data_IF_091011253674
#
_entry.id   IF_091011253674
#
_cell.length_a   1.000
_cell.length_b   1.000
_cell.length_c   1.000
_cell.angle_alpha   90.00
_cell.angle_beta   90.00
_cell.angle_gamma   90.00
#
_symmetry.space_group_name_H-M   'P 1'
#
loop_
_entity.id
_entity.type
_entity.pdbx_description
1 polymer ?
#
# COMPACT_ATOMS: atom_id res chain seq x y z
N UNK A 1 -6.80 21.39 -20.30
CA UNK A 1 -6.06 21.71 -18.94
C UNK A 1 -6.81 21.10 -17.95
N UNK A 2 -7.17 19.94 -18.09
CA UNK A 2 -7.96 19.31 -16.89
C UNK A 2 -6.87 18.58 -16.00
N UNK A 3 -7.18 19.73 -14.88
CA UNK A 3 -6.56 19.29 -13.43
C UNK A 3 -6.65 17.80 -12.73
N UNK A 4 -5.45 17.39 -12.96
CA UNK A 4 -4.96 17.57 -10.98
C UNK A 4 -6.00 17.12 -10.17
N UNK A 5 -6.74 16.87 -9.76
CA UNK A 5 -8.24 17.02 -8.76
C UNK A 5 -7.98 15.90 -7.93
N UNK A 6 -6.97 15.16 -8.06
CA UNK A 6 -6.71 14.35 -7.16
C UNK A 6 -5.72 14.51 -5.46
N UNK A 7 -5.38 15.30 -5.99
CA UNK A 7 -3.75 15.75 -4.99
C UNK A 7 -4.42 16.50 -3.80
N UNK A 8 -5.85 17.15 -3.53
CA UNK A 8 -5.86 18.38 -2.43
C UNK A 8 -7.16 17.65 -1.98
N UNK A 9 -7.78 16.38 -2.00
CA UNK A 9 -8.21 15.56 -0.91
C UNK A 9 -7.16 14.91 -0.03
N UNK A 10 -7.57 15.30 1.26
CA UNK A 10 -6.50 14.81 2.32
C UNK A 10 -6.70 13.12 2.26
N UNK A 11 -6.53 12.44 1.01
CA UNK A 11 -6.73 11.00 1.25
C UNK A 11 -6.16 10.17 2.44
N UNK A 12 -7.00 9.82 3.50
CA UNK A 12 -6.44 8.92 4.46
C UNK A 12 -6.94 7.47 4.07
N UNK A 13 -5.70 6.91 3.99
CA UNK A 13 -5.75 5.46 4.17
C UNK A 13 -6.22 4.96 5.54
N UNK A 14 -7.26 4.42 5.66
CA UNK A 14 -7.25 4.46 7.01
C UNK A 14 -6.91 3.05 7.35
N UNK A 15 -6.59 2.78 8.36
CA UNK A 15 -5.54 1.02 8.83
C UNK A 15 -5.64 0.71 9.77
N UNK A 16 -6.96 0.48 10.34
CA UNK A 16 -7.37 0.13 11.81
C UNK A 16 -8.60 -0.58 11.81
N UNK A 17 -9.01 -1.22 10.64
CA UNK A 17 -10.03 -2.39 10.58
C UNK A 17 -9.38 -3.43 10.13
N UNK A 18 -9.88 -4.21 10.64
CA UNK A 18 -9.30 -5.56 10.83
C UNK A 18 -10.00 -6.95 10.00
N UNK A 19 -10.73 -5.68 9.25
CA UNK A 19 -11.95 -6.00 7.69
C UNK A 19 -11.03 -5.98 6.97
N UNK A 20 -10.08 -6.94 7.27
CA UNK A 20 -8.78 -6.84 5.17
C UNK A 20 -9.28 -6.03 4.37
N UNK A 21 -9.26 -4.98 4.51
CA UNK A 21 -9.89 -3.82 3.31
C UNK A 21 -9.25 -2.99 3.23
N UNK A 22 -8.21 -2.24 2.46
CA UNK A 22 -8.03 -1.10 1.99
C UNK A 22 -9.04 -0.16 1.23
N UNK A 23 -9.20 1.00 1.73
CA UNK A 23 -10.32 2.08 1.19
C UNK A 23 -9.30 3.36 0.53
N UNK A 24 -9.70 4.14 -0.47
CA UNK A 24 -9.40 4.89 -0.61
C UNK A 24 -10.51 6.27 -0.46
N UNK A 25 -10.55 6.93 0.04
CA UNK A 25 -12.00 7.92 0.42
C UNK A 25 -11.78 9.42 0.25
N UNK A 26 -12.61 10.19 -0.34
CA UNK A 26 -13.21 11.32 -0.38
C UNK A 26 -13.02 11.96 1.01
N UNK A 27 -12.24 13.12 1.56
CA UNK A 27 -12.16 13.56 2.71
C UNK A 27 -13.55 14.56 2.90
N UNK A 28 -13.71 14.91 1.85
CA UNK A 28 -15.15 15.59 1.60
C UNK A 28 -16.36 14.88 1.51
N UNK A 29 -16.25 13.74 1.88
CA UNK A 29 -17.47 12.65 1.81
C UNK A 29 -16.84 10.99 1.99
N UNK A 30 -16.51 11.20 3.31
CA UNK A 30 -16.18 9.67 3.71
C UNK A 30 -16.84 8.69 3.99
N UNK A 31 -18.11 8.65 3.51
CA UNK A 31 -19.27 7.66 3.96
C UNK A 31 -19.38 6.81 2.98
N UNK A 32 -18.50 6.69 1.65
CA UNK A 32 -18.62 5.99 0.46
C UNK A 32 -17.11 6.04 0.17
N UNK A 33 -16.57 4.75 -0.11
CA UNK A 33 -15.18 4.77 -0.17
C UNK A 33 -14.90 4.89 -2.19
N UNK A 34 -14.21 5.50 -2.60
CA UNK A 34 -14.21 6.33 -4.00
C UNK A 34 -12.89 4.54 -4.63
N UNK A 35 -12.42 3.89 -3.93
CA UNK A 35 -12.22 2.49 -4.55
C UNK A 35 -11.94 1.55 -2.79
N UNK A 36 -11.83 0.27 -3.03
CA UNK A 36 -11.47 -0.81 -2.19
C UNK A 36 -11.09 -1.54 -3.17
N UNK A 37 -9.83 -2.21 -1.96
CA UNK A 37 -9.28 -3.67 -2.34
C UNK A 37 -9.24 -4.34 -1.20
N UNK A 38 -9.73 -5.63 -1.27
CA UNK A 38 -9.38 -6.90 -0.26
C UNK A 38 -7.49 -7.23 -0.38
N UNK A 39 -6.88 -6.94 1.24
CA UNK A 39 -5.78 -7.63 1.09
C UNK A 39 -5.10 -8.73 1.89
N UNK A 40 -6.36 -9.35 2.06
CA UNK A 40 -6.35 -10.65 2.75
C UNK A 40 -6.04 -10.56 4.56
N UNK A 41 -5.45 -9.65 4.95
CA UNK A 41 -5.48 -9.54 6.29
C UNK A 41 -5.45 -7.83 6.42
N UNK A 42 -5.42 -8.03 8.15
CA UNK A 42 -5.79 -6.50 8.92
C UNK A 42 -4.37 -5.97 8.45
N UNK A 43 -4.69 -4.68 7.88
CA UNK A 43 -3.37 -4.02 7.14
C UNK A 43 -3.41 -3.09 8.82
N UNK A 44 -1.41 -3.18 8.82
CA UNK A 44 -1.03 -2.65 9.80
C UNK A 44 -0.20 -1.17 9.60
N UNK A 45 0.50 -1.10 8.74
CA UNK A 45 0.56 -0.19 8.03
C UNK A 45 0.95 -0.08 6.41
N UNK A 46 0.38 1.13 6.14
CA UNK A 46 0.73 1.88 4.59
C UNK A 46 1.58 2.91 4.46
N UNK A 47 2.07 2.86 3.39
CA UNK A 47 2.79 3.90 2.76
C UNK A 47 2.90 4.22 1.15
N UNK A 48 2.67 5.07 0.71
CA UNK A 48 2.29 5.87 -0.54
C UNK A 48 3.56 5.87 -1.35
N UNK A 49 3.94 4.93 -2.88
CA UNK A 49 5.30 5.95 -3.04
C UNK A 49 5.90 6.84 -3.13
N UNK A 50 6.92 7.60 -3.02
CA UNK A 50 7.46 8.70 -3.35
C UNK A 50 7.73 9.29 -4.63
N UNK A 51 7.54 8.48 -5.69
CA UNK A 51 7.51 8.87 -7.37
C UNK A 51 6.20 8.55 -7.83
N UNK A 52 5.81 7.10 -7.58
CA UNK A 52 4.38 6.75 -8.23
C UNK A 52 3.21 6.41 -7.64
N UNK A 53 2.60 8.05 -7.74
CA UNK A 53 1.65 8.19 -6.57
C UNK A 53 0.17 7.45 -7.10
N UNK A 54 0.17 6.14 -7.52
CA UNK A 54 -1.13 5.25 -7.54
C UNK A 54 -0.66 3.81 -7.33
N UNK A 55 0.88 4.09 -6.62
CA UNK A 55 1.06 2.74 -5.76
C UNK A 55 1.33 2.89 -4.20
N UNK A 56 0.40 2.13 -3.49
CA UNK A 56 0.27 1.81 -2.04
C UNK A 56 0.89 0.70 -1.35
N UNK A 57 2.02 0.61 -0.54
CA UNK A 57 2.62 -0.30 0.15
C UNK A 57 1.71 -0.72 1.21
N UNK A 58 1.54 -1.98 1.48
CA UNK A 58 0.52 -2.19 2.43
C UNK A 58 1.53 -3.25 3.14
N UNK A 59 1.47 -3.48 4.71
CA UNK A 59 1.64 -4.37 5.50
C UNK A 59 0.60 -5.01 6.10
N UNK A 60 0.24 -6.26 5.63
CA UNK A 60 -0.59 -7.33 5.76
C UNK A 60 -0.61 -7.52 7.22
N UNK A 61 -0.67 -7.84 8.74
CA UNK A 61 -0.38 -8.58 9.93
C UNK A 61 -0.60 -9.39 9.92
N UNK A 62 -1.23 -10.94 8.87
CA UNK A 62 -1.25 -12.51 8.89
C UNK A 62 -0.99 -12.83 7.51
N UNK A 63 -0.69 -11.78 6.74
CA UNK A 63 -1.06 -11.78 5.04
C UNK A 63 0.14 -10.99 4.44
N UNK A 64 1.23 -10.80 5.17
CA UNK A 64 2.70 -10.74 4.57
C UNK A 64 2.42 -9.03 3.33
N UNK A 65 3.56 -8.82 2.97
CA UNK A 65 3.57 -6.96 2.31
C UNK A 65 3.33 -7.35 0.52
N UNK A 66 2.21 -6.34 0.70
CA UNK A 66 1.39 -6.02 -0.72
C UNK A 66 1.73 -4.54 -1.24
N UNK A 67 1.49 -4.68 -2.46
CA UNK A 67 1.34 -3.43 -3.18
C UNK A 67 0.60 -3.60 -3.88
N UNK A 68 -0.27 -2.59 -3.49
CA UNK A 68 -1.77 -1.78 -4.04
C UNK A 68 -1.83 -0.88 -5.05
N UNK A 69 -1.83 -1.32 -6.44
CA UNK A 69 -2.41 0.03 -7.30
C UNK A 69 -3.75 0.42 -7.10
N UNK A 70 -3.76 1.74 -7.62
CA UNK A 70 -4.92 2.75 -7.81
C UNK A 70 -4.92 2.87 -9.13
N UNK A 71 -6.18 2.07 -10.10
CA UNK A 71 -5.89 3.01 -11.10
C UNK A 71 -7.34 4.04 -11.21
N UNK A 72 -6.90 5.29 -11.73
CA UNK A 72 -7.62 6.39 -11.19
C UNK A 72 -8.42 6.62 -12.66
N UNK A 73 -8.08 5.74 -13.89
CA UNK A 73 -9.25 5.83 -15.23
C UNK A 73 -10.08 4.97 -15.00
N UNK A 74 -9.94 3.91 -14.47
CA UNK A 74 -10.79 2.73 -14.17
C UNK A 74 -11.55 2.32 -12.73
N UNK A 75 -11.48 3.44 -12.24
CA UNK A 75 -11.88 3.70 -10.97
C UNK A 75 -11.53 2.33 -9.63
N UNK A 76 -10.34 1.67 -10.06
CA UNK A 76 -10.33 0.08 -9.67
C UNK A 76 -8.74 0.13 -8.83
N UNK A 77 -8.90 -0.58 -7.76
CA UNK A 77 -7.99 -0.98 -7.05
C UNK A 77 -7.47 -2.41 -7.32
N UNK A 78 -6.21 -2.83 -7.20
CA UNK A 78 -5.69 -4.45 -7.17
C UNK A 78 -4.91 -4.32 -6.45
N UNK A 79 -4.43 -5.71 -6.24
CA UNK A 79 -2.89 -6.28 -5.66
C UNK A 79 -2.35 -6.70 -6.52
N UNK A 80 -0.80 -5.70 -7.26
CA UNK A 80 0.38 -5.50 -7.97
C UNK A 80 0.92 -6.77 -7.27
N UNK A 81 1.66 -6.28 -6.38
CA UNK A 81 2.50 -7.44 -6.13
C UNK A 81 2.17 -7.96 -4.90
N UNK A 82 2.85 -9.17 -3.73
CA UNK A 82 2.70 -9.53 -3.12
C UNK A 82 4.09 -10.22 -2.57
N UNK A 83 4.51 -10.28 -1.54
CA UNK A 83 5.69 -10.92 -0.71
C UNK A 83 5.57 -11.61 0.46
N UNK A 84 5.92 -12.35 1.04
CA UNK A 84 5.77 -13.61 2.11
C UNK A 84 6.75 -14.34 2.49
N UNK A 85 7.87 -13.90 2.21
CA UNK A 85 9.25 -14.19 2.93
C UNK A 85 9.68 -14.50 4.42
N UNK A 86 8.32 -13.42 4.71
CA UNK A 86 8.21 -13.40 6.75
C UNK A 86 7.70 -14.35 7.21
N UNK A 87 7.73 -15.24 8.25
CA UNK A 87 7.44 -16.14 8.66
C UNK A 87 6.33 -16.14 10.01
N UNK A 88 6.39 -14.60 9.91
CA UNK A 88 5.60 -13.68 11.59
C UNK A 88 4.90 -12.36 10.85
N UNK A 89 4.47 -11.84 11.73
CA UNK A 89 3.69 -10.50 11.76
C UNK A 89 4.61 -9.32 10.38
N UNK A 90 3.67 -9.11 9.63
CA UNK A 90 4.20 -8.01 8.76
C UNK A 90 4.09 -6.62 9.29
N UNK A 91 5.14 -5.95 10.09
CA UNK A 91 5.23 -4.86 11.21
C UNK A 91 5.39 -3.71 10.14
N UNK A 92 6.87 -3.41 9.45
CA UNK A 92 7.52 -2.65 9.13
C UNK A 92 7.54 -2.32 7.90
N UNK A 93 7.11 -1.76 6.83
CA UNK A 93 7.52 -1.61 5.53
C UNK A 93 7.61 0.09 4.84
N UNK A 94 9.07 -0.08 3.97
CA UNK A 94 9.22 1.50 3.51
C UNK A 94 9.65 1.12 2.38
N UNK A 95 9.64 2.26 1.30
CA UNK A 95 10.02 2.49 -0.17
C UNK A 95 11.20 3.25 -0.02
N UNK A 96 12.35 2.62 -1.01
CA UNK A 96 13.77 3.76 -1.43
C UNK A 96 13.43 4.82 -1.98
N UNK A 97 13.62 5.15 -1.89
CA UNK A 97 13.22 7.24 -2.58
C UNK A 97 14.03 7.17 -4.19
N UNK A 98 15.20 6.22 -4.04
CA UNK A 98 16.13 5.81 -5.20
C UNK A 98 15.42 4.63 -5.68
N UNK A 99 15.17 5.20 -7.44
CA UNK A 99 14.62 4.12 -8.71
C UNK A 99 15.41 2.77 -8.28
N UNK A 100 15.10 1.69 -8.13
CA UNK A 100 15.52 0.37 -8.54
C UNK A 100 16.07 0.46 -10.11
N UNK A 101 16.99 -0.24 -10.22
CA UNK A 101 17.55 -1.11 -11.58
C UNK A 101 15.85 -1.42 -12.30
N UNK A 102 16.02 -1.44 -13.78
CA UNK A 102 14.74 -1.90 -14.76
C UNK A 102 13.51 -1.19 -13.95
N UNK A 103 13.58 -0.23 -13.80
CA UNK A 103 12.31 0.83 -13.07
C UNK A 103 11.19 -0.09 -11.80
N UNK A 104 11.69 -0.97 -11.21
CA UNK A 104 11.09 -1.31 -10.03
C UNK A 104 11.77 -0.28 -9.00
N UNK A 105 10.92 -0.58 -7.66
CA UNK A 105 11.28 0.40 -6.40
C UNK A 105 11.60 -0.54 -5.49
N UNK A 106 12.98 -0.38 -5.04
CA UNK A 106 13.45 -1.37 -3.51
C UNK A 106 12.22 -0.88 -2.37
N UNK A 107 11.56 -2.19 -1.75
CA UNK A 107 11.32 -1.82 -0.34
C UNK A 107 12.11 -2.51 1.16
N UNK A 108 12.10 -2.10 1.92
CA UNK A 108 12.47 -2.86 3.17
C UNK A 108 11.17 -3.00 3.70
N UNK A 109 11.49 -4.16 4.16
CA UNK A 109 10.08 -5.06 5.28
C UNK A 109 10.86 -5.44 6.46
N UNK A 110 10.08 -5.09 7.53
CA UNK A 110 10.35 -6.05 8.64
C UNK A 110 9.39 -6.54 9.11
N UNK A 111 9.60 -7.42 10.11
CA UNK A 111 8.90 -8.37 11.04
C UNK A 111 10.14 -8.52 12.24
N UNK A 112 8.93 -7.94 13.45
CA UNK A 112 9.92 -7.82 15.10
C UNK A 112 9.99 -9.35 15.28
N UNK A 113 8.60 -10.01 14.73
CA UNK A 113 9.37 -11.34 15.10
C UNK A 113 10.14 -12.48 14.94
N UNK A 114 10.39 -12.21 13.82
CA UNK A 114 11.73 -12.91 12.62
C UNK A 114 13.00 -12.50 13.08
N UNK A 115 13.38 -10.95 13.87
CA UNK A 115 14.41 -10.21 13.82
C UNK A 115 14.68 -10.37 12.49
N UNK A 116 13.87 -10.11 11.36
CA UNK A 116 14.60 -10.08 10.15
C UNK A 116 14.26 -8.85 9.43
N UNK A 117 15.14 -8.15 8.27
CA UNK A 117 14.59 -7.20 7.44
C UNK A 117 15.02 -7.75 6.06
N UNK A 118 14.06 -7.45 5.21
CA UNK A 118 14.05 -8.33 3.70
C UNK A 118 14.00 -6.60 2.65
N UNK A 119 15.06 -7.22 2.06
CA UNK A 119 14.52 -5.89 0.62
C UNK A 119 14.44 -6.67 -0.32
N UNK A 120 13.74 -6.33 -1.37
CA UNK A 120 13.00 -6.72 -2.12
C UNK A 120 12.52 -5.58 -3.30
N UNK A 121 12.05 -6.18 -4.53
CA UNK A 121 12.03 -4.93 -5.62
C UNK A 121 10.53 -5.58 -5.95
N UNK A 122 9.79 -3.89 -6.13
CA UNK A 122 8.50 -4.23 -6.92
C UNK A 122 8.05 -2.88 -8.02
#
# INVERSE_FOLDING_TARGET
MSRCFVRHLLINVHVHSYDSRVRLLDVRQPQTPLMEVDVGGGAWRVKWHPSHKNDLLVACMHDGFKVVHFDSDKYSAHVSKRYDDHESLAYGADWSFKPGNNGESVIASCSFYDHSLHLWSA
#
